data_IF_777080790202
#
_entry.id   IF_777080790202
#
_cell.length_a   1.000
_cell.length_b   1.000
_cell.length_c   1.000
_cell.angle_alpha   90.00
_cell.angle_beta   90.00
_cell.angle_gamma   90.00
#
_symmetry.space_group_name_H-M   'P 1'
#
loop_
_entity.id
_entity.type
_entity.pdbx_description
1 polymer ?
#
# COMPACT_ATOMS: atom_id res chain seq x y z
N UNK A 1 -14.49 2.35 2.03
CA UNK A 1 -13.93 3.61 2.18
C UNK A 1 -14.46 5.07 1.47
N UNK A 2 -12.96 5.06 0.59
CA UNK A 2 -12.82 6.50 -0.49
C UNK A 2 -14.29 6.43 -1.12
N UNK A 3 -15.25 5.26 -1.56
CA UNK A 3 -16.36 5.37 -2.44
C UNK A 3 -17.14 6.07 -1.36
N UNK A 4 -17.33 5.55 0.26
CA UNK A 4 -18.09 5.96 1.01
C UNK A 4 -18.24 7.41 1.33
N UNK A 5 -17.17 8.08 1.56
CA UNK A 5 -16.82 9.47 2.21
C UNK A 5 -16.13 10.34 1.18
N UNK A 6 -15.83 9.92 -0.11
CA UNK A 6 -15.28 10.59 -0.60
C UNK A 6 -14.60 11.82 -0.50
N UNK A 7 -14.72 13.14 -0.70
CA UNK A 7 -13.34 14.18 -0.88
C UNK A 7 -13.18 14.76 1.27
N UNK A 8 -14.13 13.73 1.97
CA UNK A 8 -13.97 14.01 3.50
C UNK A 8 -12.79 13.73 3.90
N UNK A 9 -12.38 12.30 3.37
CA UNK A 9 -11.06 11.78 3.84
C UNK A 9 -9.78 11.56 2.57
N UNK A 10 -8.78 11.68 3.38
CA UNK A 10 -7.74 11.35 2.44
C UNK A 10 -7.66 9.97 2.21
N UNK A 11 -6.63 9.61 1.14
CA UNK A 11 -6.18 7.93 0.90
C UNK A 11 -4.96 7.98 0.28
N UNK A 12 -4.09 7.75 0.91
CA UNK A 12 -2.58 7.52 0.41
C UNK A 12 -2.09 6.40 0.05
N UNK A 13 -1.45 5.78 -0.87
CA UNK A 13 -1.39 4.27 -1.59
C UNK A 13 0.20 4.40 -0.89
N UNK A 14 1.10 3.65 -0.15
CA UNK A 14 2.37 3.66 -0.26
C UNK A 14 2.91 3.09 -1.53
N UNK A 15 2.22 2.09 -1.98
CA UNK A 15 3.21 1.66 -3.67
C UNK A 15 2.95 3.08 -4.38
N UNK A 16 2.93 4.36 -4.47
CA UNK A 16 3.19 5.09 -5.13
C UNK A 16 4.25 5.92 -4.32
N UNK A 17 4.92 5.63 -3.50
CA UNK A 17 5.94 5.86 -3.26
C UNK A 17 7.36 4.99 -3.47
N UNK A 18 7.28 4.02 -4.56
CA UNK A 18 8.07 3.08 -4.87
C UNK A 18 9.33 4.02 -5.47
N UNK A 19 10.45 4.07 -5.71
CA UNK A 19 11.38 4.86 -5.75
C UNK A 19 11.60 4.88 -7.42
N UNK A 20 11.63 6.43 -7.66
CA UNK A 20 12.08 6.34 -9.03
C UNK A 20 13.59 5.84 -9.94
N UNK A 21 13.81 5.24 -10.83
CA UNK A 21 14.36 4.09 -11.49
C UNK A 21 15.06 5.05 -12.88
N UNK A 22 14.52 6.40 -13.05
CA UNK A 22 14.78 6.70 -14.96
C UNK A 22 15.82 6.26 -15.39
N UNK A 23 17.52 5.77 -14.47
CA UNK A 23 18.27 5.85 -15.37
C UNK A 23 18.63 4.50 -15.19
N UNK A 24 17.27 3.74 -14.98
CA UNK A 24 17.47 2.22 -15.53
C UNK A 24 16.86 1.20 -16.12
N UNK A 25 17.58 0.71 -17.08
CA UNK A 25 16.65 0.05 -18.47
C UNK A 25 15.25 -0.51 -17.51
N UNK A 26 13.90 -0.84 -18.80
CA UNK A 26 12.74 -1.37 -18.03
C UNK A 26 12.92 -2.35 -18.00
N UNK A 27 14.01 -3.68 -18.70
CA UNK A 27 14.09 -5.23 -18.18
C UNK A 27 15.17 -4.85 -17.06
N UNK A 28 15.99 -4.33 -17.00
CA UNK A 28 16.42 -4.26 -14.76
C UNK A 28 15.56 -4.12 -13.77
N UNK A 29 14.40 -3.13 -14.22
CA UNK A 29 13.32 -2.79 -13.80
C UNK A 29 12.12 -3.58 -13.68
N UNK A 30 12.22 -4.39 -14.10
CA UNK A 30 11.20 -5.60 -13.91
C UNK A 30 12.01 -6.98 -12.90
N UNK A 31 13.41 -6.84 -12.60
CA UNK A 31 13.94 -7.41 -12.12
C UNK A 31 14.38 -7.00 -10.32
N UNK A 32 13.63 -6.03 -10.25
CA UNK A 32 13.52 -5.34 -8.68
C UNK A 32 13.00 -5.99 -8.28
N UNK A 33 13.10 -6.13 -6.58
CA UNK A 33 12.58 -6.58 -5.74
C UNK A 33 11.28 -5.55 -5.14
N UNK A 34 9.81 -5.37 -5.77
CA UNK A 34 8.86 -4.64 -5.09
C UNK A 34 9.07 -5.00 -3.86
N UNK A 35 8.61 -6.04 -3.30
CA UNK A 35 7.81 -6.48 -2.08
C UNK A 35 9.16 -6.46 -1.25
N UNK A 36 10.31 -5.76 -1.45
CA UNK A 36 11.24 -5.21 -0.24
C UNK A 36 11.16 -3.81 0.38
N UNK A 37 11.34 -3.42 1.68
CA UNK A 37 11.12 -1.87 1.99
C UNK A 37 12.38 -1.27 1.53
N UNK A 38 13.23 -1.37 0.95
CA UNK A 38 14.39 -0.88 -0.09
C UNK A 38 13.74 0.03 -1.39
N UNK A 39 12.75 -0.75 -1.50
CA UNK A 39 12.26 -0.50 -2.98
C UNK A 39 10.84 0.96 -2.94
N UNK A 40 10.82 1.10 -1.82
CA UNK A 40 10.11 2.46 -1.35
C UNK A 40 10.85 4.09 -0.44
N UNK A 41 10.52 4.53 -0.89
CA UNK A 41 10.97 6.23 -0.33
C UNK A 41 9.74 6.15 0.65
N UNK A 42 9.99 5.67 1.97
CA UNK A 42 9.68 5.48 3.40
C UNK A 42 9.80 7.17 3.87
N UNK A 43 10.69 7.72 3.26
CA UNK A 43 11.45 9.04 4.16
C UNK A 43 10.73 9.90 3.38
N UNK A 44 9.90 9.89 2.23
CA UNK A 44 9.22 11.27 1.43
C UNK A 44 7.79 10.66 1.94
N UNK A 45 7.19 9.51 2.29
CA UNK A 45 6.21 9.61 3.14
C UNK A 45 5.93 9.95 4.44
N UNK A 46 7.24 9.60 5.20
CA UNK A 46 6.93 9.88 6.46
C UNK A 46 6.74 11.63 6.12
N UNK A 47 7.80 12.12 5.30
CA UNK A 47 7.27 13.80 5.18
C UNK A 47 6.15 14.05 4.84
N UNK A 48 5.79 13.45 3.80
CA UNK A 48 4.32 13.88 3.38
C UNK A 48 3.30 13.68 4.68
N UNK A 49 3.10 12.73 5.62
CA UNK A 49 2.31 12.80 6.60
C UNK A 49 2.43 13.33 7.17
N UNK A 50 3.52 14.14 7.74
CA UNK A 50 3.90 15.18 9.04
C UNK A 50 3.15 16.18 8.28
N UNK A 51 3.42 16.24 6.61
CA UNK A 51 2.78 17.95 6.79
C UNK A 51 1.47 18.00 6.43
N UNK A 52 0.91 16.93 6.04
CA UNK A 52 -0.47 16.42 6.19
C UNK A 52 -1.28 16.63 7.67
N UNK A 53 -0.31 16.11 8.66
CA UNK A 53 -1.17 16.67 9.88
C UNK A 53 -0.74 18.06 10.61
N UNK A 54 0.09 18.57 9.96
CA UNK A 54 0.49 20.40 10.25
C UNK A 54 -1.01 21.14 9.62
N UNK A 55 -1.60 20.54 8.82
CA UNK A 55 -2.26 20.89 7.82
C UNK A 55 -1.86 21.26 6.28
N UNK A 56 -0.68 20.74 6.33
CA UNK A 56 -0.01 21.30 4.48
C UNK A 56 -0.35 20.80 3.75
N UNK A 57 -0.58 21.14 2.48
CA UNK A 57 -1.17 20.72 1.31
C UNK A 57 0.49 20.02 0.42
N UNK A 58 -0.18 18.64 0.20
CA UNK A 58 1.05 17.82 -0.71
C UNK A 58 1.08 17.13 -2.14
N UNK A 59 2.07 17.28 -2.76
CA UNK A 59 2.18 16.46 -3.97
C UNK A 59 2.72 15.13 -3.63
N UNK A 60 1.19 13.99 -3.51
CA UNK A 60 2.08 12.93 -3.41
C UNK A 60 2.04 12.26 -5.06
N UNK A 61 3.25 11.50 -5.36
CA UNK A 61 3.62 10.85 -6.22
C UNK A 61 2.79 9.98 -6.31
N UNK A 62 3.28 9.67 -8.19
CA UNK A 62 2.17 8.32 -8.88
C UNK A 62 3.08 7.44 -9.66
N UNK A 63 2.55 6.15 -9.60
CA UNK A 63 3.48 4.85 -9.90
C UNK A 63 2.75 4.40 -11.17
N UNK A 64 3.88 4.14 -12.49
CA UNK A 64 3.29 3.61 -13.18
C UNK A 64 3.39 2.05 -13.26
N UNK A 65 2.79 1.41 -13.72
CA UNK A 65 2.62 -0.10 -13.14
C UNK A 65 3.06 -0.94 -14.36
N UNK A 66 2.88 -0.11 -15.41
CA UNK A 66 3.49 -0.61 -17.30
C UNK A 66 4.64 -0.68 -17.49
N UNK A 67 4.90 0.26 -17.20
CA UNK A 67 6.81 0.56 -17.12
C UNK A 67 7.72 0.63 -16.08
N UNK A 68 6.84 0.27 -14.86
CA UNK A 68 7.48 -0.31 -13.74
C UNK A 68 9.06 1.07 -12.92
N UNK A 69 8.10 2.01 -13.10
CA UNK A 69 8.69 3.53 -12.72
C UNK A 69 7.62 4.28 -12.19
N UNK A 70 8.10 5.14 -11.59
CA UNK A 70 7.68 6.62 -11.22
C UNK A 70 7.04 7.58 -11.99
N UNK A 71 5.89 7.68 -12.36
CA UNK A 71 5.14 8.72 -12.80
C UNK A 71 6.26 10.09 -12.81
N UNK A 72 6.46 10.89 -13.88
CA UNK A 72 6.73 12.45 -13.48
C UNK A 72 5.30 13.69 -13.07
N UNK A 73 4.21 13.19 -13.27
CA UNK A 73 2.93 13.39 -12.99
C UNK A 73 2.76 13.48 -11.31
N UNK A 74 2.07 14.12 -10.31
CA UNK A 74 1.64 14.29 -9.20
C UNK A 74 0.36 14.29 -8.78
N UNK A 75 -0.38 13.72 -7.82
CA UNK A 75 -1.77 14.15 -6.97
C UNK A 75 -1.50 14.92 -5.93
N UNK A 76 -2.15 16.02 -5.89
CA UNK A 76 -2.74 17.18 -4.88
C UNK A 76 -3.41 16.21 -4.16
N UNK A 77 -2.85 16.34 -2.87
CA UNK A 77 -3.84 15.82 -1.60
C UNK A 77 -3.83 17.25 -0.40
N UNK A 78 -4.70 17.35 -0.13
CA UNK A 78 -5.06 18.39 0.44
C UNK A 78 -5.46 17.82 2.14
N UNK A 79 -4.97 18.41 3.32
CA UNK A 79 -5.08 18.18 4.51
C UNK A 79 -6.86 17.29 5.00
N UNK A 80 -6.96 16.79 5.41
CA UNK A 80 -8.20 16.16 6.24
C UNK A 80 -8.42 15.24 7.57
N UNK A 81 -9.24 15.52 8.39
CA UNK A 81 -8.87 14.81 9.91
C UNK A 81 -9.02 13.56 9.55
N UNK A 82 -9.55 12.42 8.62
CA UNK A 82 -9.23 11.52 8.36
C UNK A 82 -8.15 10.96 7.09
N UNK A 83 -7.27 10.25 7.40
CA UNK A 83 -5.86 10.38 6.69
C UNK A 83 -5.75 8.52 6.27
N UNK A 84 -6.11 7.78 5.15
CA UNK A 84 -5.86 6.45 5.53
C UNK A 84 -4.97 6.22 4.47
N UNK A 85 -4.06 5.53 5.29
CA UNK A 85 -2.36 4.87 4.59
C UNK A 85 -3.01 3.31 3.70
N UNK A 86 -2.59 3.16 2.82
CA UNK A 86 -2.78 2.02 2.09
C UNK A 86 -1.35 0.92 1.97
N UNK A 87 -0.94 0.25 1.80
CA UNK A 87 -0.11 -0.66 1.39
C UNK A 87 0.63 -2.01 2.42
N UNK A 88 0.71 -2.76 1.82
CA UNK A 88 1.55 -3.70 2.68
C UNK A 88 2.37 -3.68 3.27
N UNK A 89 3.17 -3.10 3.24
CA UNK A 89 4.53 -2.40 4.19
C UNK A 89 4.75 -1.23 4.80
N UNK A 90 2.88 -0.82 5.12
CA UNK A 90 2.74 0.43 5.91
C UNK A 90 2.96 0.54 7.00
N UNK A 91 2.86 -0.89 7.85
CA UNK A 91 3.51 -0.97 9.31
C UNK A 91 4.80 -1.46 9.49
N UNK A 92 5.55 -1.76 7.91
CA UNK A 92 7.19 -2.04 8.30
C UNK A 92 7.92 -1.52 9.09
N UNK A 93 7.75 0.13 8.70
CA UNK A 93 8.53 1.05 9.16
C UNK A 93 8.19 1.90 10.32
N UNK A 94 9.29 1.64 11.59
CA UNK A 94 8.77 2.11 13.17
C UNK A 94 8.41 3.65 12.80
N UNK A 95 8.87 4.79 11.99
CA UNK A 95 8.85 5.88 12.08
C UNK A 95 7.71 6.08 11.27
N UNK A 96 7.31 5.48 10.57
CA UNK A 96 6.21 5.71 9.76
C UNK A 96 4.74 5.13 10.50
N UNK A 97 4.89 3.96 11.27
CA UNK A 97 4.19 3.52 11.95
C UNK A 97 3.80 3.77 13.23
N UNK A 98 4.28 4.76 13.55
CA UNK A 98 4.57 5.86 14.77
C UNK A 98 3.49 6.76 14.35
N UNK A 99 3.59 7.05 13.42
CA UNK A 99 1.97 8.67 12.55
C UNK A 99 1.11 8.08 12.52
N UNK A 100 0.84 6.31 12.61
CA UNK A 100 -0.77 5.83 12.44
C UNK A 100 -0.86 5.82 13.54
N UNK A 101 -2.26 6.72 14.18
CA UNK A 101 -3.03 6.70 15.05
C UNK A 101 -4.03 5.07 14.85
N UNK A 102 -4.49 4.22 14.29
CA UNK A 102 -5.12 3.16 14.26
C UNK A 102 -4.41 2.19 13.18
N UNK A 103 -3.96 1.20 13.56
CA UNK A 103 -2.94 0.36 12.82
C UNK A 103 -4.04 -1.31 12.74
N UNK A 104 -4.72 -1.13 11.25
CA UNK A 104 -5.35 -2.27 10.65
C UNK A 104 -4.20 -3.14 10.09
N UNK A 105 -4.10 -4.61 10.34
CA UNK A 105 -3.82 -5.71 9.33
C UNK A 105 -5.06 -6.52 8.86
N UNK A 106 -5.24 -6.62 7.77
CA UNK A 106 -5.83 -7.56 6.99
C UNK A 106 -5.58 -8.84 6.36
N UNK A 107 -6.01 -9.44 6.87
CA UNK A 107 -5.09 -11.30 7.06
C UNK A 107 -5.89 -11.48 5.95
N UNK A 108 -5.52 -12.05 4.54
CA UNK A 108 -6.16 -13.18 3.91
C UNK A 108 -5.22 -14.53 4.29
N UNK A 109 -5.87 -15.36 3.77
CA UNK A 109 -4.79 -17.13 3.29
C UNK A 109 -4.72 -16.67 1.94
N UNK A 110 -2.80 -17.44 2.12
CA UNK A 110 -2.18 -17.39 1.28
C UNK A 110 -2.32 -18.07 0.11
N UNK A 111 -3.37 -18.65 -0.26
CA UNK A 111 -4.21 -19.26 -1.75
C UNK A 111 -5.15 -18.26 -1.98
N UNK A 112 -5.80 -17.33 -0.93
CA UNK A 112 -6.87 -16.32 -1.95
C UNK A 112 -5.88 -15.81 -2.07
N UNK A 113 -4.32 -15.13 -1.83
CA UNK A 113 -3.85 -14.17 -2.21
C UNK A 113 -3.15 -14.41 -3.33
N UNK A 114 -2.88 -15.62 -3.46
CA UNK A 114 -2.34 -16.10 -4.91
C UNK A 114 -3.29 -16.29 -5.92
N UNK A 115 -4.67 -16.63 -5.69
CA UNK A 115 -5.36 -16.56 -6.21
C UNK A 115 -6.06 -15.22 -6.80
N UNK A 116 -6.27 -14.53 -5.98
CA UNK A 116 -6.43 -13.08 -6.77
C UNK A 116 -5.40 -12.49 -7.73
N UNK A 117 -4.02 -12.94 -7.18
CA UNK A 117 -2.80 -12.33 -7.76
C UNK A 117 -3.10 -12.61 -9.46
N UNK A 118 -3.10 -14.28 -9.06
CA UNK A 118 -3.15 -14.83 -10.75
C UNK A 118 -4.09 -14.13 -11.59
N UNK A 119 -5.25 -14.42 -11.11
CA UNK A 119 -7.22 -13.01 -11.72
C UNK A 119 -6.26 -12.01 -12.33
N UNK A 120 -5.66 -11.08 -11.45
CA UNK A 120 -5.58 -9.36 -11.60
C UNK A 120 -4.67 -9.64 -12.57
N UNK A 121 -3.51 -10.61 -12.48
CA UNK A 121 -2.14 -10.20 -13.36
C UNK A 121 -2.32 -10.84 -14.84
N UNK A 122 -2.97 -11.53 -14.99
CA UNK A 122 -3.23 -12.09 -16.13
C UNK A 122 -4.18 -11.54 -16.54
N UNK A 123 -5.32 -10.56 -16.34
CA UNK A 123 -6.58 -10.00 -16.93
C UNK A 123 -5.72 -8.62 -17.28
N UNK A 124 -5.41 -7.92 -16.00
CA UNK A 124 -5.25 -6.63 -16.11
C UNK A 124 -3.57 -5.95 -16.86
N UNK A 125 -2.65 -7.16 -16.58
CA UNK A 125 -1.24 -6.92 -16.88
C UNK A 125 -0.99 -7.80 -17.93
N UNK A 126 -1.88 -8.84 -18.36
CA UNK A 126 -1.36 -9.53 -19.27
C UNK A 126 -0.21 -10.70 -19.30
N UNK A 127 0.32 -10.91 -17.86
CA UNK A 127 1.00 -11.89 -17.54
C UNK A 127 0.79 -13.06 -17.60
N UNK A 128 2.27 -13.78 -17.82
CA UNK A 128 2.17 -15.17 -17.80
C UNK A 128 2.08 -15.84 -16.53
N UNK A 129 1.40 -17.29 -16.39
CA UNK A 129 1.19 -17.87 -15.00
C UNK A 129 2.02 -18.13 -14.53
N UNK A 130 3.08 -18.84 -15.27
CA UNK A 130 3.88 -19.52 -14.66
C UNK A 130 5.40 -18.55 -14.31
N UNK A 131 5.00 -17.50 -14.97
CA UNK A 131 6.11 -16.02 -14.32
C UNK A 131 5.46 -15.46 -13.31
N UNK A 132 4.50 -15.65 -13.00
CA UNK A 132 3.40 -15.21 -11.72
C UNK A 132 3.95 -16.38 -10.38
N UNK A 133 3.65 -17.37 -10.48
CA UNK A 133 4.00 -18.20 -9.81
C UNK A 133 5.26 -18.67 -9.58
N UNK A 134 6.25 -18.40 -10.47
CA UNK A 134 7.68 -18.30 -9.99
C UNK A 134 8.48 -17.14 -9.39
N UNK A 135 7.08 -15.80 -9.66
CA UNK A 135 8.07 -14.77 -8.94
C UNK A 135 7.35 -14.89 -7.58
N UNK A 136 6.16 -15.36 -7.42
CA UNK A 136 5.42 -15.59 -6.14
C UNK A 136 6.06 -16.54 -4.92
N UNK A 137 6.81 -18.16 -5.66
CA UNK A 137 7.85 -18.06 -4.73
C UNK A 137 9.23 -18.04 -4.70
N UNK A 138 9.93 -17.18 -5.47
CA UNK A 138 10.82 -16.48 -5.20
C UNK A 138 10.98 -15.70 -4.14
N UNK A 139 10.21 -14.63 -4.53
CA UNK A 139 10.29 -12.97 -4.09
C UNK A 139 9.24 -12.89 -3.30
N UNK A 140 7.89 -13.14 -3.84
CA UNK A 140 6.85 -12.37 -2.85
C UNK A 140 6.53 -13.23 -1.34
N UNK A 141 6.42 -14.40 -1.86
CA UNK A 141 6.22 -15.21 -0.78
C UNK A 141 7.42 -14.97 0.53
N UNK A 142 8.45 -15.43 0.55
CA UNK A 142 9.72 -14.96 1.28
C UNK A 142 10.01 -13.68 1.52
N UNK A 143 9.17 -12.58 0.93
CA UNK A 143 9.40 -11.15 1.15
C UNK A 143 8.09 -10.94 2.76
N UNK A 144 7.13 -11.31 2.07
CA UNK A 144 5.32 -11.42 3.71
C UNK A 144 6.13 -11.56 4.69
N UNK A 145 6.73 -13.09 4.47
CA UNK A 145 7.00 -13.68 5.71
C UNK A 145 8.22 -12.85 6.86
N UNK A 146 9.20 -12.00 5.57
CA UNK A 146 10.04 -11.22 6.61
C UNK A 146 9.61 -10.26 6.90
N UNK A 147 8.66 -9.40 5.92
CA UNK A 147 8.38 -7.53 6.41
C UNK A 147 6.97 -7.63 6.76
N UNK A 148 6.17 -8.35 5.75
CA UNK A 148 4.45 -8.48 6.28
C UNK A 148 3.95 -9.04 7.71
N UNK A 149 4.04 -10.40 7.16
CA UNK A 149 3.89 -11.38 8.07
C UNK A 149 3.62 -10.23 9.61
N UNK A 150 5.13 -9.85 10.29
CA UNK A 150 6.10 -9.77 12.01
C UNK A 150 4.35 -8.71 12.26
N UNK A 151 4.18 -8.02 10.97
CA UNK A 151 3.57 -6.49 11.41
C UNK A 151 2.42 -7.01 11.89
N UNK A 152 1.54 -7.63 11.69
CA UNK A 152 0.59 -8.32 12.65
C UNK A 152 0.36 -8.13 13.99
N UNK A 153 1.57 -8.66 14.33
CA UNK A 153 1.76 -8.23 16.21
C UNK A 153 1.61 -6.80 16.58
N UNK A 154 2.38 -5.88 15.26
CA UNK A 154 1.95 -4.64 15.63
C UNK A 154 0.81 -4.07 15.36
N UNK A 155 -0.30 -4.40 14.85
CA UNK A 155 -1.27 -4.08 14.74
C UNK A 155 -2.55 -3.82 15.97
N UNK A 156 -3.06 -2.38 15.58
CA UNK A 156 -3.97 -2.53 17.13
C UNK A 156 -5.59 -3.57 16.78
N UNK A 157 -5.81 -3.77 15.20
CA UNK A 157 -6.84 -4.36 14.93
C UNK A 157 -6.22 -5.60 13.83
N UNK A 158 -6.66 -7.22 14.05
CA UNK A 158 -6.39 -8.01 12.80
C UNK A 158 -7.89 -8.19 12.34
N UNK A 159 -8.28 -7.86 10.41
CA UNK A 159 -9.45 -8.51 10.46
C UNK A 159 -9.36 -9.37 9.02
N UNK A 160 -10.04 -9.91 8.53
CA UNK A 160 -9.74 -11.07 8.12
C UNK A 160 -10.43 -10.34 6.34
N UNK A 161 -9.80 -10.66 5.49
CA UNK A 161 -10.06 -10.35 3.84
C UNK A 161 -11.14 -10.41 3.80
N UNK A 162 -11.96 -9.94 2.94
CA UNK A 162 -13.20 -10.87 2.04
C UNK A 162 -14.56 -9.58 2.22
N UNK A 163 -15.65 -10.21 2.35
CA UNK A 163 -17.24 -9.28 2.66
C UNK A 163 -17.11 -9.44 4.15
N UNK A 164 -16.05 -8.77 5.14
CA UNK A 164 -16.71 -8.54 6.14
C UNK A 164 -17.38 -7.12 6.46
N UNK A 165 -18.48 -7.36 6.52
CA UNK A 165 -19.69 -6.03 6.60
C UNK A 165 -19.50 -5.74 8.19
N UNK A 166 -19.20 -6.48 9.47
CA UNK A 166 -18.96 -5.97 10.48
C UNK A 166 -17.58 -4.98 10.85
N UNK A 167 -16.63 -5.38 10.20
CA UNK A 167 -15.61 -4.79 10.41
C UNK A 167 -15.18 -3.31 9.38
N UNK A 168 -16.05 -3.53 8.25
CA UNK A 168 -16.67 -2.46 7.55
C UNK A 168 -17.39 -1.42 8.04
N UNK A 169 -18.53 -1.92 8.69
CA UNK A 169 -19.18 -0.93 9.48
C UNK A 169 -18.25 -0.30 10.99
N UNK A 170 -17.82 -0.89 11.75
CA UNK A 170 -17.20 -0.40 13.01
C UNK A 170 -16.37 0.36 12.43
N UNK A 171 -15.62 0.56 11.51
CA UNK A 171 -14.83 1.58 10.78
C UNK A 171 -15.22 2.71 10.35
N UNK A 172 -16.02 2.47 9.63
CA UNK A 172 -17.28 3.63 8.76
C UNK A 172 -17.89 3.97 9.96
N UNK A 173 -18.16 3.85 10.99
CA UNK A 173 -18.71 4.54 12.76
C UNK A 173 -17.56 5.22 12.74
N UNK A 174 -16.53 4.76 12.85
CA UNK A 174 -15.16 5.34 13.82
C UNK A 174 -14.78 6.59 12.93
N UNK A 175 -15.01 6.62 11.49
CA UNK A 175 -14.39 7.73 10.72
C UNK A 175 -15.98 8.92 10.81
N UNK A 176 -17.09 7.93 10.37
CA UNK A 176 -18.18 9.21 11.07
C UNK A 176 -18.01 9.76 12.28
N UNK A 177 -17.68 9.25 13.33
CA UNK A 177 -17.58 10.20 14.66
C UNK A 177 -16.29 10.82 14.87
N UNK A 178 -15.38 11.19 13.81
CA UNK A 178 -14.03 12.12 14.02
C UNK A 178 -14.68 13.11 12.72
N UNK A 179 -15.05 12.59 11.46
CA UNK A 179 -15.76 13.68 10.84
C UNK A 179 -16.67 15.00 11.16
#
# INVERSE_FOLDING_TARGET
>A
MKEQFGDKIAVIYYDNYYRAQDDVPFEERKKVNYDSPDSLETDLMISHLRALKEGKTIECPTYDYTVHNRSKETVVIEPRKVIIVEGILALENEELRNLIDIKVFVEADADERILRRVVRDVKERGRDVEDIARQYLTTVKPMHYVYVEPTKYLADLVINSGMNDVAFELMKTKIEQIL
#
